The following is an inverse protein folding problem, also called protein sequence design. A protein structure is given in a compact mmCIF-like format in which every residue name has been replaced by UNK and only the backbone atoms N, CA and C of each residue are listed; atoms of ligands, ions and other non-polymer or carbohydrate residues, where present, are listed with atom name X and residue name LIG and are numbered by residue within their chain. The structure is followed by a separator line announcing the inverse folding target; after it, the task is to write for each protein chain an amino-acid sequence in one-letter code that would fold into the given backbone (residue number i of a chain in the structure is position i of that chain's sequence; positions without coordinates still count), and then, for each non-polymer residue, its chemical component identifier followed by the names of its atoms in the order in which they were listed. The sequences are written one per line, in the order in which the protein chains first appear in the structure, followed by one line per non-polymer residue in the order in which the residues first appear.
data_IF_641635431503
#
_entry.id   IF_641635431503
#
_cell.length_a   1.000
_cell.length_b   1.000
_cell.length_c   1.000
_cell.angle_alpha   90.00
_cell.angle_beta   90.00
_cell.angle_gamma   90.00
#
_symmetry.space_group_name_H-M   'P 1'
#
loop_
_entity.id
_entity.type
_entity.pdbx_description
1 polymer ?
#
# COMPACT_ATOMS: atom_id res chain seq x y z
N UNK A 1 30.11 -22.18 -1.26
CA UNK A 1 29.49 -22.46 -0.34
C UNK A 1 28.70 -21.39 -0.22
N UNK A 2 27.59 -21.14 -0.54
CA UNK A 2 26.13 -19.73 -0.68
C UNK A 2 26.56 -19.25 0.83
N UNK A 3 27.06 -17.98 1.17
CA UNK A 3 26.58 -17.61 2.20
C UNK A 3 25.46 -17.08 2.81
N UNK A 4 25.14 -17.22 3.99
CA UNK A 4 24.01 -17.16 4.20
C UNK A 4 23.44 -15.64 4.45
N UNK A 5 22.42 -15.20 3.79
CA UNK A 5 22.00 -13.80 3.50
C UNK A 5 20.98 -13.56 5.48
N UNK A 6 21.01 -12.51 5.33
CA UNK A 6 20.08 -11.80 6.61
C UNK A 6 19.69 -10.52 5.98
N UNK A 7 18.60 -10.55 5.39
CA UNK A 7 17.81 -9.44 5.11
C UNK A 7 16.78 -8.46 5.61
N UNK A 8 16.85 -7.47 6.04
CA UNK A 8 16.16 -6.62 6.99
C UNK A 8 14.84 -5.87 6.44
N UNK A 9 13.76 -5.37 7.14
CA UNK A 9 13.23 -4.17 5.62
C UNK A 9 11.97 -3.72 6.81
N UNK A 10 11.21 -2.43 6.28
CA UNK A 10 10.74 -1.71 7.50
C UNK A 10 9.37 -1.04 6.69
N UNK A 11 8.14 -0.38 7.11
CA UNK A 11 7.28 0.32 6.46
C UNK A 11 7.01 1.23 7.95
N UNK A 12 6.57 2.32 6.96
CA UNK A 12 5.53 3.12 7.80
C UNK A 12 4.34 3.70 7.04
N UNK A 13 3.03 3.82 7.63
CA UNK A 13 2.20 3.74 6.94
C UNK A 13 1.14 5.13 8.15
N UNK A 14 0.52 6.27 6.93
CA UNK A 14 -0.55 7.10 7.89
C UNK A 14 -1.37 7.10 7.09
N UNK A 15 -2.77 7.20 7.65
CA UNK A 15 -3.88 7.75 6.96
C UNK A 15 -4.76 8.41 7.79
N UNK A 16 -5.22 8.81 7.15
CA UNK A 16 -6.52 10.63 7.55
C UNK A 16 -7.88 10.55 7.14
N UNK A 17 -8.09 10.72 7.77
CA UNK A 17 -10.27 10.84 7.39
C UNK A 17 -10.57 11.86 7.03
N UNK A 18 -9.91 12.92 6.04
CA UNK A 18 -10.58 14.21 5.43
C UNK A 18 -11.73 14.54 5.31
N UNK A 19 -12.22 13.96 4.48
CA UNK A 19 -13.74 14.06 5.05
C UNK A 19 -14.57 12.66 5.15
N UNK A 20 -16.45 12.60 5.49
CA UNK A 20 -16.82 11.53 6.02
C UNK A 20 -16.69 10.32 5.32
N UNK A 21 -16.40 10.26 4.04
CA UNK A 21 -16.62 8.88 3.44
C UNK A 21 -15.15 8.80 2.43
N UNK A 22 -14.04 9.83 2.99
CA UNK A 22 -12.67 10.29 2.27
C UNK A 22 -11.57 10.39 2.99
N UNK A 23 -10.36 9.40 2.85
CA UNK A 23 -9.70 8.76 3.42
C UNK A 23 -8.29 9.16 2.51
N UNK A 24 -6.98 10.26 2.65
CA UNK A 24 -5.82 9.87 2.23
C UNK A 24 -4.88 9.23 2.94
N UNK A 25 -4.10 8.20 2.48
CA UNK A 25 -3.22 7.32 2.70
C UNK A 25 -1.68 7.89 2.39
N UNK A 26 -0.67 7.66 3.29
CA UNK A 26 0.86 8.00 3.10
C UNK A 26 1.80 6.38 3.41
N UNK A 27 2.37 5.45 2.49
CA UNK A 27 3.77 4.56 3.21
C UNK A 27 4.87 4.72 2.52
N UNK A 28 6.00 4.53 3.07
CA UNK A 28 7.45 4.40 2.83
C UNK A 28 7.69 2.91 3.19
N UNK A 29 8.02 2.22 2.00
CA UNK A 29 8.67 0.79 2.44
C UNK A 29 10.44 0.89 1.88
N UNK A 30 10.94 0.30 3.30
CA UNK A 30 12.19 0.33 2.86
C UNK A 30 12.50 -1.40 3.00
N UNK A 31 13.72 -2.13 2.10
CA UNK A 31 13.98 -3.30 2.30
C UNK A 31 14.89 -4.34 1.80
N UNK A 32 16.55 -4.84 2.37
CA UNK A 32 17.01 -5.45 1.64
C UNK A 32 16.84 -6.79 0.93
N UNK A 33 17.33 -6.92 -0.19
CA UNK A 33 16.78 -8.04 -0.81
C UNK A 33 17.57 -9.41 -0.11
N UNK A 34 16.81 -10.50 -0.13
CA UNK A 34 16.78 -12.01 0.71
C UNK A 34 18.07 -12.60 -0.01
N UNK A 35 18.62 -12.27 -1.40
CA UNK A 35 19.60 -12.71 -2.06
C UNK A 35 20.84 -11.81 -2.12
N UNK A 36 20.41 -10.54 -1.64
CA UNK A 36 22.15 -9.88 -1.72
C UNK A 36 21.69 -8.88 -0.74
N UNK A 37 22.12 -9.13 0.99
CA UNK A 37 21.35 -8.21 1.85
C UNK A 37 21.78 -6.72 1.88
N UNK A 38 23.29 -6.48 0.83
CA UNK A 38 23.76 -5.03 0.77
C UNK A 38 22.92 -4.28 -0.10
N UNK A 39 22.28 -4.58 -1.00
CA UNK A 39 21.31 -4.34 -1.74
C UNK A 39 19.76 -3.73 -1.38
N UNK A 40 19.11 -2.99 -1.54
CA UNK A 40 18.05 -2.62 -1.05
C UNK A 40 17.30 -1.72 -1.62
N UNK A 41 15.94 -2.48 -1.93
CA UNK A 41 14.84 -1.25 -2.35
C UNK A 41 14.02 -0.35 -1.54
N UNK A 42 13.34 0.78 -2.35
CA UNK A 42 12.36 1.70 -1.48
C UNK A 42 11.37 2.02 -2.38
N UNK A 43 10.21 2.42 -1.72
CA UNK A 43 8.77 2.79 -2.10
C UNK A 43 8.54 3.92 -1.40
N UNK A 44 7.45 4.74 -2.33
CA UNK A 44 6.70 5.62 -1.71
C UNK A 44 5.18 5.43 -2.22
N UNK A 45 4.74 5.25 -1.57
CA UNK A 45 3.06 5.10 -1.93
C UNK A 45 1.95 6.42 -1.55
N UNK A 46 0.98 6.75 -2.59
CA UNK A 46 0.15 7.65 -1.67
C UNK A 46 -1.04 7.08 -2.31
N UNK A 47 -2.00 7.58 -1.48
CA UNK A 47 -3.38 6.46 -1.25
C UNK A 47 -4.49 7.60 -1.29
N UNK A 48 -5.87 7.47 -2.43
CA UNK A 48 -7.11 8.13 -1.98
C UNK A 48 -7.76 7.08 -1.72
N UNK A 49 -8.86 7.12 -0.87
CA UNK A 49 -9.72 6.50 -0.92
C UNK A 49 -11.04 6.85 -0.30
N UNK A 50 -12.48 6.36 -1.38
CA UNK A 50 -13.44 6.32 -0.86
C UNK A 50 -14.57 5.38 -0.59
N UNK A 51 -15.54 5.36 0.41
CA UNK A 51 -16.59 4.69 0.67
C UNK A 51 -17.61 4.84 0.49
N UNK A 52 -18.12 4.69 -1.04
CA UNK A 52 -20.04 5.28 -1.29
C UNK A 52 -20.90 4.88 -0.86
N UNK A 53 -20.43 3.68 -0.01
CA UNK A 53 -21.84 2.64 0.81
C UNK A 53 -20.91 1.75 1.89
N UNK A 54 -21.30 0.93 2.74
CA UNK A 54 -20.85 0.32 3.69
C UNK A 54 -20.76 -1.10 2.67
N UNK A 55 -20.80 -1.48 1.21
CA UNK A 55 -20.53 -2.36 0.41
C UNK A 55 -20.17 -2.28 -0.68
N UNK A 56 -19.20 -0.93 -0.70
CA UNK A 56 -18.20 -0.08 -1.47
C UNK A 56 -17.39 0.31 -1.34
N UNK A 57 -16.13 0.07 -1.55
CA UNK A 57 -14.94 0.32 -1.14
C UNK A 57 -13.98 1.17 -2.77
N UNK A 58 -13.87 2.11 -2.47
CA UNK A 58 -12.52 2.30 -4.08
C UNK A 58 -11.65 3.27 -3.68
N UNK A 59 -10.26 2.62 -4.32
CA UNK A 59 -9.13 2.58 -3.94
C UNK A 59 -8.12 3.36 -5.22
N UNK A 60 -7.73 4.42 -4.98
CA UNK A 60 -6.67 4.68 -6.22
C UNK A 60 -5.18 5.19 -5.11
N UNK A 61 -4.48 3.72 -5.69
CA UNK A 61 -2.74 4.33 -5.18
C UNK A 61 -2.11 4.42 -6.36
N UNK A 62 -1.18 5.32 -6.38
CA UNK A 62 0.40 5.43 -7.17
C UNK A 62 1.14 4.87 -5.99
N UNK A 63 2.43 4.44 -6.43
CA UNK A 63 3.57 3.79 -6.26
C UNK A 63 4.61 4.25 -7.23
N UNK A 64 5.66 4.50 -6.15
CA UNK A 64 7.03 5.46 -6.79
C UNK A 64 7.94 4.28 -5.99
N UNK A 65 8.73 3.29 -6.79
CA UNK A 65 9.44 2.46 -6.31
C UNK A 65 11.05 3.00 -7.04
N UNK A 66 12.05 2.71 -5.96
CA UNK A 66 13.54 2.58 -6.35
C UNK A 66 14.35 1.49 -6.09
N UNK A 67 14.73 0.83 -6.93
CA UNK A 67 15.46 -0.44 -7.05
C UNK A 67 16.90 -0.20 -6.97
N UNK A 68 17.80 -1.10 -6.03
CA UNK A 68 19.32 -1.24 -6.02
C UNK A 68 19.80 -0.59 -7.24
N UNK A 69 19.27 -1.25 -8.65
CA UNK A 69 20.01 -1.46 -9.89
C UNK A 69 20.17 0.57 -10.67
N UNK A 70 19.28 0.94 -9.68
CA UNK A 70 19.11 2.71 -10.01
C UNK A 70 17.71 2.71 -11.06
N UNK A 71 17.10 1.86 -11.08
CA UNK A 71 15.78 1.80 -11.60
C UNK A 71 14.66 2.52 -10.92
N UNK A 72 14.21 3.54 -11.62
CA UNK A 72 12.78 3.78 -11.01
C UNK A 72 11.60 2.84 -11.55
N UNK A 73 10.61 2.91 -10.89
CA UNK A 73 9.54 2.31 -11.48
C UNK A 73 7.95 3.38 -10.68
N UNK A 74 7.34 3.57 -11.38
CA UNK A 74 5.84 4.27 -11.34
C UNK A 74 4.83 3.37 -11.44
N UNK A 75 3.79 3.16 -10.96
CA UNK A 75 3.07 2.49 -11.04
C UNK A 75 1.62 3.28 -10.52
N UNK A 76 0.49 2.82 -11.24
CA UNK A 76 -0.97 3.49 -10.94
C UNK A 76 -1.77 1.50 -10.54
N UNK A 77 -2.55 1.95 -9.53
CA UNK A 77 -3.66 0.77 -8.97
C UNK A 77 -4.63 1.82 -8.87
N UNK A 78 -5.79 1.34 -9.35
CA UNK A 78 -7.22 1.07 -9.27
C UNK A 78 -7.77 0.17 -8.70
N UNK A 79 -8.17 0.36 -7.48
CA UNK A 79 -9.32 -1.14 -7.06
C UNK A 79 -10.39 -0.55 -6.87
N UNK A 80 -11.43 -1.83 -7.06
CA UNK A 80 -13.00 -1.60 -6.34
C UNK A 80 -12.93 -2.79 -5.86
N UNK A 81 -13.46 -2.36 -4.74
CA UNK A 81 -14.15 -3.98 -3.40
C UNK A 81 -15.61 -3.66 -3.32
N UNK A 82 -16.25 -4.41 -4.36
CA UNK A 82 -17.68 -5.19 -3.60
C UNK A 82 -17.91 -6.18 -2.72
N UNK A 83 -18.02 -5.92 -1.20
CA UNK A 83 -18.63 -6.22 -0.33
C UNK A 83 -20.23 -7.01 -0.49
N UNK A 84 -20.17 -8.45 -0.29
CA UNK A 84 -21.37 -9.08 -0.42
C UNK A 84 -21.35 -10.09 1.00
N UNK A 85 -22.81 -9.62 1.04
CA UNK A 85 -23.17 -10.36 2.73
C UNK A 85 -24.20 -9.55 3.39
N UNK A 86 -24.89 -10.31 4.47
CA UNK A 86 -26.02 -10.18 5.01
C UNK A 86 -25.72 -8.72 6.25
N UNK A 87 -26.65 -8.07 5.86
CA UNK A 87 -26.66 -6.67 6.78
C UNK A 87 -27.93 -6.91 7.80
N UNK A 88 -27.43 -6.89 8.78
CA UNK A 88 -28.48 -7.01 9.88
C UNK A 88 -29.72 -5.08 9.92
N UNK A 89 -31.14 -5.05 10.30
CA UNK A 89 -31.51 -4.19 9.99
C UNK A 89 -31.04 -3.07 10.86
N UNK A 90 -30.69 -2.39 10.33
CA UNK A 90 -30.17 -0.54 11.33
C UNK A 90 -31.00 -0.36 12.44
N UNK A 91 -31.79 -0.31 13.46
CA UNK A 91 -32.85 0.16 14.24
C UNK A 91 -32.33 1.78 13.49
N UNK A 92 -33.60 2.37 13.59
CA UNK A 92 -33.67 3.61 13.18
C UNK A 92 -33.42 4.25 14.44
#
# INVERSE_FOLDING_TARGET
MANTQRAFGFFASAEYQFARRWFSGARFDWAERARSADRHDSAESLVVSYWPSEFNHIRAQFRRSRYAEGQTANEMLLQFLFILGAHGAHPF
#
